data_IF_807952037855
#
_entry.id   IF_807952037855
#
_cell.length_a   1.000
_cell.length_b   1.000
_cell.length_c   1.000
_cell.angle_alpha   90.00
_cell.angle_beta   90.00
_cell.angle_gamma   90.00
#
_symmetry.space_group_name_H-M   'P 1'
#
loop_
_entity.id
_entity.type
_entity.pdbx_description
1 polymer ?
#
# COMPACT_ATOMS: atom_id res chain seq x y z
N UNK A 1 -15.50 36.09 31.26
CA UNK A 1 -15.95 35.20 30.74
C UNK A 1 -16.26 35.20 29.36
N UNK A 2 -16.04 33.60 29.34
CA UNK A 2 -16.14 32.88 27.71
C UNK A 2 -15.36 33.40 26.47
N UNK A 3 -14.14 33.48 25.57
CA UNK A 3 -14.33 32.28 25.05
C UNK A 3 -14.87 31.55 24.22
N UNK A 4 -13.95 31.17 22.83
CA UNK A 4 -14.49 30.74 21.67
C UNK A 4 -14.34 31.66 20.04
N UNK A 5 -13.52 31.74 19.13
CA UNK A 5 -12.96 30.47 18.57
C UNK A 5 -11.84 30.09 17.65
N UNK A 6 -11.04 29.99 17.70
CA UNK A 6 -9.66 29.19 17.09
C UNK A 6 -10.79 28.36 15.63
N UNK A 7 -10.48 28.93 14.50
CA UNK A 7 -11.05 28.17 13.28
C UNK A 7 -10.08 29.22 11.78
N UNK A 8 -9.32 28.03 11.78
CA UNK A 8 -9.06 27.78 9.73
C UNK A 8 -7.78 27.60 9.85
N UNK A 9 -6.89 26.14 10.70
CA UNK A 9 -6.43 25.56 10.43
C UNK A 9 -7.16 24.01 9.34
N UNK A 10 -7.00 24.26 8.16
CA UNK A 10 -7.51 23.36 7.25
C UNK A 10 -6.89 24.25 5.67
N UNK A 11 -5.35 24.55 6.14
CA UNK A 11 -4.97 24.57 4.27
C UNK A 11 -4.56 23.49 3.82
N UNK A 12 -5.31 22.95 2.88
CA UNK A 12 -6.00 21.94 1.89
C UNK A 12 -3.90 21.79 1.14
N UNK A 13 -3.28 20.76 1.93
CA UNK A 13 -1.91 20.82 0.76
C UNK A 13 -2.34 19.87 -0.50
N UNK A 14 -2.28 20.79 -1.35
CA UNK A 14 -2.91 20.93 -2.72
C UNK A 14 -1.55 19.51 -2.95
N UNK A 15 -1.99 18.13 -3.41
CA UNK A 15 -1.26 16.97 -4.04
C UNK A 15 -0.62 17.61 -5.11
N UNK A 16 0.41 17.52 -5.40
CA UNK A 16 1.33 17.63 -6.67
C UNK A 16 2.61 16.88 -7.09
N UNK A 17 2.44 15.31 -6.49
CA UNK A 17 3.47 14.47 -7.22
C UNK A 17 2.97 14.35 -8.55
N UNK A 18 3.27 14.18 -9.56
CA UNK A 18 3.42 13.60 -10.53
C UNK A 18 2.64 12.30 -10.38
N UNK A 19 1.29 12.05 -10.86
CA UNK A 19 1.35 10.47 -10.40
C UNK A 19 1.89 9.46 -11.22
N UNK A 20 2.41 8.57 -10.41
CA UNK A 20 3.31 7.60 -11.21
C UNK A 20 2.78 6.51 -11.92
N UNK A 21 3.36 6.74 -13.32
CA UNK A 21 2.84 6.11 -14.36
C UNK A 21 3.20 4.56 -14.55
N UNK A 22 3.33 4.41 -12.91
CA UNK A 22 3.50 2.90 -12.81
C UNK A 22 1.93 2.01 -12.98
N UNK A 23 2.19 0.57 -13.24
CA UNK A 23 0.68 -0.48 -13.49
C UNK A 23 -0.10 -0.90 -12.28
N UNK A 24 0.56 -0.43 -10.86
CA UNK A 24 0.29 -0.22 -10.00
C UNK A 24 -0.31 0.17 -9.32
N UNK A 25 -0.16 1.48 -10.03
CA UNK A 25 -0.84 3.10 -9.21
C UNK A 25 -1.79 3.37 -10.21
N UNK A 26 -2.27 2.75 -11.32
CA UNK A 26 -2.83 2.87 -12.13
C UNK A 26 -4.79 2.05 -11.85
N UNK A 27 -4.13 1.63 -10.67
CA UNK A 27 -5.10 0.30 -10.17
C UNK A 27 -6.17 1.57 -9.23
N UNK A 28 -5.73 2.22 -8.23
CA UNK A 28 -6.49 2.31 -7.58
C UNK A 28 -7.72 3.31 -8.22
N UNK A 29 -8.92 2.80 -7.32
CA UNK A 29 -10.04 3.39 -7.71
C UNK A 29 -10.71 2.25 -8.45
N UNK A 30 -10.29 1.63 -9.27
CA UNK A 30 -10.95 0.70 -9.81
C UNK A 30 -11.98 -0.91 -8.72
N UNK A 31 -12.68 -1.19 -9.35
CA UNK A 31 -13.55 -2.07 -9.02
C UNK A 31 -12.96 -3.63 -9.23
N UNK A 32 -12.90 -4.70 -7.99
CA UNK A 32 -12.59 -6.26 -9.08
C UNK A 32 -12.84 -6.31 -10.38
N UNK A 33 -14.19 -5.93 -10.68
CA UNK A 33 -15.13 -6.38 -11.80
C UNK A 33 -14.56 -5.32 -12.96
N UNK A 34 -14.04 -4.36 -13.16
CA UNK A 34 -13.40 -3.44 -13.86
C UNK A 34 -12.26 -4.07 -15.14
N UNK A 35 -12.53 -3.55 -16.38
CA UNK A 35 -11.61 -3.71 -16.94
C UNK A 35 -10.29 -3.71 -17.20
N UNK A 36 -9.61 -2.55 -16.32
CA UNK A 36 -8.36 -2.27 -15.73
C UNK A 36 -8.15 -3.35 -14.42
N UNK A 37 -8.76 -3.54 -13.97
CA UNK A 37 -7.92 -4.26 -12.82
C UNK A 37 -8.46 -5.96 -13.32
N UNK A 38 -9.34 -6.56 -14.12
CA UNK A 38 -9.44 -7.36 -14.63
C UNK A 38 -7.77 -7.64 -15.93
N UNK A 39 -7.38 -6.78 -16.52
CA UNK A 39 -6.48 -7.01 -17.40
C UNK A 39 -5.21 -6.97 -16.41
N UNK A 40 -5.24 -6.14 -15.71
CA UNK A 40 -3.67 -5.96 -14.68
C UNK A 40 -3.52 -7.32 -14.41
N UNK A 41 -4.63 -8.58 -13.81
CA UNK A 41 -4.35 -9.95 -12.97
C UNK A 41 -3.94 -10.54 -14.54
N UNK A 42 -4.76 -10.49 -15.58
CA UNK A 42 -4.48 -11.40 -16.71
C UNK A 42 -3.05 -11.25 -17.44
N UNK A 43 -2.66 -9.59 -16.90
CA UNK A 43 -1.34 -9.48 -17.48
C UNK A 43 -0.17 -9.88 -16.66
N UNK A 44 -0.14 -9.69 -15.58
CA UNK A 44 0.84 -9.93 -14.70
C UNK A 44 0.82 -11.33 -13.50
N UNK A 45 -0.48 -11.49 -13.35
CA UNK A 45 -0.31 -12.80 -12.55
C UNK A 45 -0.24 -13.84 -13.31
N UNK A 46 -0.05 -15.48 -12.97
CA UNK A 46 0.31 -16.43 -13.20
C UNK A 46 -1.05 -16.85 -13.91
N UNK A 47 -0.99 -17.60 -14.99
CA UNK A 47 -2.77 -17.92 -15.41
C UNK A 47 -3.73 -19.25 -13.97
N UNK A 48 -2.74 -19.69 -13.84
CA UNK A 48 -3.28 -20.96 -12.49
C UNK A 48 -3.57 -19.72 -10.96
N UNK A 49 -3.84 -18.23 -11.28
CA UNK A 49 -3.53 -17.16 -10.23
C UNK A 49 -4.34 -16.19 -10.86
N UNK A 50 -5.51 -16.22 -11.50
CA UNK A 50 -6.14 -15.25 -12.01
C UNK A 50 -7.59 -14.86 -11.45
N UNK A 51 -7.84 -15.84 -10.46
CA UNK A 51 -8.61 -15.56 -9.05
C UNK A 51 -7.61 -15.57 -7.67
N UNK A 52 -8.36 -14.85 -7.09
CA UNK A 52 -7.89 -14.51 -5.20
C UNK A 52 -7.57 -16.48 -5.10
N UNK A 53 -6.74 -16.33 -4.67
CA UNK A 53 -6.65 -17.88 -3.45
C UNK A 53 -7.37 -17.73 -2.33
N UNK A 54 -7.79 -16.81 -1.79
CA UNK A 54 -8.44 -16.12 -0.33
C UNK A 54 -9.43 -15.03 -0.53
N UNK A 55 -10.59 -14.67 -0.28
CA UNK A 55 -11.40 -13.24 -0.12
C UNK A 55 -11.57 -13.29 1.33
N UNK A 56 -11.06 -12.17 2.01
CA UNK A 56 -11.86 -11.53 3.60
C UNK A 56 -12.60 -10.79 3.19
N UNK A 57 -14.16 -10.39 4.19
CA UNK A 57 -14.66 -9.31 3.82
C UNK A 57 -14.88 -8.81 4.93
N UNK A 58 -15.13 -7.67 5.10
CA UNK A 58 -15.07 -7.06 6.43
C UNK A 58 -16.53 -5.77 6.15
N UNK A 59 -16.74 -4.88 7.25
CA UNK A 59 -17.74 -3.80 7.09
C UNK A 59 -17.35 -3.06 5.57
N UNK A 60 -16.25 -2.72 5.91
CA UNK A 60 -15.77 -1.47 5.11
C UNK A 60 -14.84 -2.09 4.27
N UNK A 61 -14.35 -3.43 3.93
CA UNK A 61 -13.40 -3.33 3.10
C UNK A 61 -13.12 -5.15 2.62
N UNK A 62 -13.02 -5.53 0.98
CA UNK A 62 -12.84 -6.82 0.65
C UNK A 62 -11.29 -6.43 0.50
N UNK A 63 -10.47 -7.96 1.14
CA UNK A 63 -9.62 -8.36 0.63
C UNK A 63 -9.69 -9.57 -0.76
N UNK A 64 -8.87 -8.92 -1.95
CA UNK A 64 -8.45 -10.16 -2.82
C UNK A 64 -7.00 -10.62 -1.99
N UNK A 65 -6.51 -11.62 -1.69
CA UNK A 65 -5.42 -12.17 -0.69
C UNK A 65 -4.67 -13.08 -1.86
N UNK A 66 -4.23 -13.16 -2.68
CA UNK A 66 -3.05 -13.60 -3.10
C UNK A 66 -1.36 -14.47 -2.33
N UNK A 67 -1.55 -14.87 -1.47
CA UNK A 67 -0.80 -15.72 -0.31
C UNK A 67 0.76 -15.92 -1.05
N UNK A 68 0.68 -16.97 -2.46
CA UNK A 68 1.77 -17.47 -3.37
C UNK A 68 2.62 -16.57 -4.16
N UNK A 69 1.86 -15.05 -4.55
CA UNK A 69 2.16 -14.31 -4.98
C UNK A 69 2.93 -13.11 -4.35
N UNK A 70 2.89 -13.25 -2.35
CA UNK A 70 3.19 -12.12 -1.74
C UNK A 70 2.43 -10.70 -2.03
N UNK A 71 1.10 -11.04 -2.60
CA UNK A 71 0.35 -9.69 -2.68
C UNK A 71 -1.18 -9.52 -2.38
N UNK A 72 -1.70 -8.96 -1.84
CA UNK A 72 -2.86 -8.65 -1.42
C UNK A 72 -3.48 -7.18 -1.79
N UNK A 73 -5.17 -7.06 -2.84
CA UNK A 73 -5.29 -5.73 -2.73
C UNK A 73 -6.81 -5.62 -2.36
N UNK A 74 -6.94 -4.39 -1.54
CA UNK A 74 -7.83 -4.36 -1.01
C UNK A 74 -8.71 -2.67 -1.14
N UNK A 75 -10.10 -3.33 -1.06
CA UNK A 75 -11.13 -2.46 -1.79
C UNK A 75 -12.02 -2.08 -0.72
N UNK A 76 -11.86 -0.78 -0.76
CA UNK A 76 -12.84 0.02 0.20
C UNK A 76 -14.06 -0.37 -0.19
N UNK A 77 -15.23 -0.64 0.47
CA UNK A 77 -16.70 -0.96 0.51
C UNK A 77 -17.70 0.64 0.46
N UNK A 78 -17.37 1.42 -0.07
CA UNK A 78 -18.12 3.10 -0.56
C UNK A 78 -19.52 2.12 0.53
N UNK A 79 -20.09 4.05 0.42
CA UNK A 79 -21.58 3.81 1.00
C UNK A 79 -22.70 3.77 0.76
N UNK A 80 -22.20 3.56 -0.98
CA UNK A 80 -23.42 2.75 -1.78
C UNK A 80 -22.88 1.32 -2.41
N UNK A 81 -22.13 1.17 -1.52
CA UNK A 81 -21.70 -0.72 -1.46
C UNK A 81 -20.95 -0.89 -2.98
N UNK A 82 -20.22 -0.09 -3.34
CA UNK A 82 -19.19 -0.20 -5.03
C UNK A 82 -17.86 -0.31 -4.31
N UNK A 83 -17.11 -1.81 -4.35
CA UNK A 83 -15.95 -1.58 -4.16
C UNK A 83 -15.06 -0.75 -5.15
N UNK A 84 -13.80 -0.21 -4.54
CA UNK A 84 -12.51 0.55 -5.10
C UNK A 84 -11.60 0.19 -4.61
N UNK A 85 -10.29 -0.20 -5.52
CA UNK A 85 -9.07 -0.26 -4.97
C UNK A 85 -8.22 0.71 -4.06
N UNK A 86 -8.48 0.66 -2.71
CA UNK A 86 -7.78 1.64 -1.87
C UNK A 86 -6.59 1.74 -1.09
N UNK A 87 -5.80 -0.23 -1.36
CA UNK A 87 -4.79 -0.22 -1.05
C UNK A 87 -4.02 -1.57 -2.01
N UNK A 88 -2.89 -1.81 -1.88
CA UNK A 88 -2.30 -2.85 -2.31
C UNK A 88 -1.18 -3.19 -1.59
N UNK A 89 -0.89 -4.27 -0.70
CA UNK A 89 -0.32 -4.76 0.21
C UNK A 89 0.81 -6.04 -0.36
N UNK A 90 2.03 -5.53 -0.27
CA UNK A 90 3.28 -6.52 -1.08
C UNK A 90 4.00 -6.86 0.09
N UNK A 91 4.37 -7.90 0.63
CA UNK A 91 4.68 -8.51 1.83
C UNK A 91 6.32 -9.14 1.10
N UNK A 92 6.78 -9.31 2.13
CA UNK A 92 7.77 -9.95 2.26
C UNK A 92 8.00 -11.84 2.80
N UNK A 93 8.77 -12.78 2.38
CA UNK A 93 8.78 -13.90 2.88
C UNK A 93 8.15 -13.90 4.53
N UNK A 94 7.12 -14.89 4.43
CA UNK A 94 6.71 -15.20 5.83
C UNK A 94 6.00 -14.32 6.77
N UNK A 95 5.55 -13.29 6.23
CA UNK A 95 4.99 -12.06 6.84
C UNK A 95 3.51 -12.93 6.91
N UNK A 96 2.67 -12.71 7.80
CA UNK A 96 0.80 -13.17 7.61
C UNK A 96 0.74 -14.57 6.73
N UNK A 97 1.79 -15.59 6.25
CA UNK A 97 1.48 -16.46 5.34
C UNK A 97 1.56 -16.12 4.11
N UNK A 98 2.21 -15.10 3.84
CA UNK A 98 2.58 -14.83 2.27
C UNK A 98 3.35 -15.07 1.83
N UNK A 99 4.21 -15.90 0.67
CA UNK A 99 5.41 -15.89 0.41
C UNK A 99 5.99 -14.44 -0.44
N UNK A 100 6.94 -14.00 -0.55
CA UNK A 100 7.78 -13.34 -0.98
C UNK A 100 6.94 -12.76 -2.24
N UNK A 101 6.79 -11.37 -2.16
CA UNK A 101 6.33 -10.51 -3.72
C UNK A 101 7.52 -11.33 -4.65
N UNK A 102 6.72 -11.96 -5.69
CA UNK A 102 7.20 -12.53 -7.16
C UNK A 102 6.64 -12.44 -8.05
N UNK A 103 6.17 -11.36 -8.23
CA UNK A 103 5.32 -10.62 -9.97
C UNK A 103 7.02 -10.14 -10.67
N UNK A 104 6.49 -10.42 -11.99
CA UNK A 104 7.57 -9.78 -12.94
C UNK A 104 7.14 -8.54 -13.62
N UNK A 105 6.96 -7.49 -12.15
CA UNK A 105 6.61 -6.59 -12.12
C UNK A 105 7.27 -5.46 -11.12
N UNK A 106 8.46 -4.54 -11.41
CA UNK A 106 8.75 -4.06 -10.23
C UNK A 106 7.40 -3.15 -9.42
N UNK A 107 7.95 -2.54 -8.02
CA UNK A 107 7.49 -1.86 -7.39
C UNK A 107 7.74 -0.13 -7.60
N UNK A 108 6.54 0.76 -7.22
CA UNK A 108 6.50 1.85 -7.71
C UNK A 108 7.46 2.57 -6.82
N UNK A 109 8.00 3.98 -7.46
CA UNK A 109 9.05 4.39 -6.77
C UNK A 109 10.35 3.91 -6.62
N UNK A 110 10.62 2.78 -7.54
CA UNK A 110 11.66 2.19 -7.14
C UNK A 110 12.57 1.38 -6.16
N UNK A 111 11.40 0.97 -5.62
CA UNK A 111 11.36 0.27 -4.52
C UNK A 111 11.52 -1.34 -4.98
N UNK A 112 12.00 -1.94 -3.65
CA UNK A 112 12.49 -3.15 -3.51
C UNK A 112 11.82 -3.87 -2.33
N UNK A 113 10.98 -4.96 -2.23
CA UNK A 113 10.76 -5.95 -1.29
C UNK A 113 11.59 -6.33 -0.37
N UNK A 114 12.95 -6.58 -0.54
CA UNK A 114 14.61 -6.85 0.07
C UNK A 114 14.68 -5.71 0.44
N UNK A 115 14.32 -4.42 0.44
CA UNK A 115 15.53 -3.56 1.15
C UNK A 115 15.38 -3.27 2.52
N UNK A 116 16.10 -2.89 2.94
CA UNK A 116 15.93 -2.20 4.61
C UNK A 116 15.58 -0.81 4.70
N UNK A 117 14.89 -0.44 5.95
CA UNK A 117 14.21 1.31 6.03
C UNK A 117 15.54 2.03 5.53
N UNK A 118 16.78 2.00 5.32
CA UNK A 118 17.69 3.11 5.20
C UNK A 118 17.96 3.40 3.91
N UNK A 119 17.75 2.02 3.00
CA UNK A 119 17.71 1.90 1.43
C UNK A 119 17.08 2.82 1.03
N UNK A 120 15.43 2.54 1.46
CA UNK A 120 14.11 3.11 1.32
C UNK A 120 13.96 4.81 1.77
N UNK A 121 14.62 5.02 2.67
CA UNK A 121 14.87 6.75 2.97
C UNK A 121 15.76 7.19 1.92
N UNK A 122 17.28 6.76 1.90
CA UNK A 122 18.22 7.10 0.68
C UNK A 122 17.05 7.18 -0.91
N UNK A 123 15.68 6.30 -1.17
CA UNK A 123 15.38 6.55 -2.49
C UNK A 123 14.03 8.22 -2.09
N UNK A 124 13.30 7.56 -1.41
CA UNK A 124 11.94 8.54 -1.27
C UNK A 124 12.51 9.62 -0.29
N UNK A 125 13.52 9.56 0.60
CA UNK A 125 13.58 10.97 1.14
C UNK A 125 13.44 10.80 2.74
N UNK A 126 13.07 11.65 3.40
CA UNK A 126 12.33 11.16 4.81
C UNK A 126 10.96 11.49 4.93
N UNK A 127 10.73 9.82 5.82
CA UNK A 127 9.16 9.92 6.06
C UNK A 127 8.22 10.90 6.56
N UNK A 128 7.07 11.15 6.35
CA UNK A 128 6.46 11.96 7.24
C UNK A 128 5.66 11.78 8.45
N UNK A 129 5.65 9.91 8.56
CA UNK A 129 5.26 9.72 9.43
C UNK A 129 6.18 8.47 10.37
N UNK A 130 6.60 8.58 11.45
CA UNK A 130 7.91 7.22 12.08
C UNK A 130 6.97 6.64 13.15
N UNK A 131 6.68 5.42 13.48
CA UNK A 131 6.03 4.76 14.65
C UNK A 131 6.90 4.11 14.96
N UNK A 132 7.40 3.60 16.73
CA UNK A 132 8.40 3.40 16.91
C UNK A 132 7.54 2.09 17.90
N UNK A 133 6.30 1.61 17.94
CA UNK A 133 6.28 0.59 18.71
C UNK A 133 3.99 0.04 18.04
N UNK A 134 4.10 -0.90 18.07
CA UNK A 134 4.79 -2.31 18.55
C UNK A 134 6.17 -2.69 17.31
N UNK A 135 6.03 -2.05 16.19
CA UNK A 135 6.65 -2.39 15.05
C UNK A 135 7.21 -0.90 14.49
N UNK A 136 8.09 -0.63 13.77
CA UNK A 136 8.64 0.29 13.07
C UNK A 136 8.10 0.68 11.81
N UNK A 137 7.00 1.60 11.86
CA UNK A 137 5.92 1.55 10.75
C UNK A 137 6.60 3.51 9.88
N UNK A 138 7.04 3.49 8.68
CA UNK A 138 7.10 5.12 8.04
C UNK A 138 6.45 4.87 7.07
N UNK A 139 5.69 6.30 6.89
CA UNK A 139 4.56 6.81 5.97
C UNK A 139 5.03 7.64 5.01
N UNK A 140 5.16 7.52 3.60
CA UNK A 140 5.22 9.00 2.93
C UNK A 140 3.84 9.32 2.41
N UNK A 141 3.21 9.88 2.73
CA UNK A 141 1.87 10.41 3.05
C UNK A 141 1.46 11.17 1.55
N UNK A 142 2.65 12.12 0.91
CA UNK A 142 2.26 12.56 -0.30
C UNK A 142 2.91 11.69 -1.34
N UNK A 143 3.15 10.27 -1.02
CA UNK A 143 3.59 9.33 -2.00
C UNK A 143 1.89 8.16 -1.82
N UNK A 144 1.87 8.16 -1.00
CA UNK A 144 0.91 6.91 -1.13
C UNK A 144 1.15 6.07 -0.43
N UNK A 145 2.79 6.00 -0.26
CA UNK A 145 3.24 4.65 0.76
C UNK A 145 3.28 4.82 2.23
N UNK A 146 3.22 3.32 2.91
CA UNK A 146 3.63 3.14 4.46
C UNK A 146 4.26 1.27 3.91
N UNK A 147 5.03 1.53 5.02
CA UNK A 147 5.89 0.54 5.26
C UNK A 147 6.37 0.02 6.57
N UNK A 148 5.72 -1.08 6.48
CA UNK A 148 6.55 -2.16 7.93
C UNK A 148 7.60 -2.83 8.17
N UNK A 149 8.08 -2.34 8.86
CA UNK A 149 9.82 -2.87 8.80
C UNK A 149 9.75 -3.69 10.04
N UNK A 150 10.77 -4.87 9.81
CA UNK A 150 10.84 -5.73 11.30
C UNK A 150 12.20 -5.20 12.15
N UNK A 151 12.01 -4.27 12.81
CA UNK A 151 12.75 -3.80 13.31
C UNK A 151 11.52 -2.94 14.64
N UNK A 152 12.59 -1.69 15.55
CA UNK A 152 12.10 -0.82 16.43
C UNK A 152 12.74 0.53 15.77
N UNK A 153 13.47 0.84 14.92
CA UNK A 153 13.56 1.53 14.37
C UNK A 153 14.35 1.29 13.02
N UNK A 154 13.98 2.09 12.13
CA UNK A 154 14.60 1.92 10.58
C UNK A 154 15.88 2.60 10.53
N UNK A 155 16.63 2.82 11.17
CA UNK A 155 17.65 3.60 11.30
C UNK A 155 18.59 2.03 11.61
N UNK A 156 18.46 1.16 12.10
CA UNK A 156 19.10 -0.24 12.11
C UNK A 156 19.37 -0.88 11.22
N UNK A 157 20.64 -1.34 11.43
CA UNK A 157 21.37 -1.90 9.56
C UNK A 157 20.46 -2.93 9.06
N UNK A 158 20.13 -3.86 9.79
CA UNK A 158 19.53 -5.33 8.99
C UNK A 158 18.21 -4.44 9.12
N UNK A 159 17.20 -3.67 9.16
CA UNK A 159 16.24 -3.16 9.32
C UNK A 159 15.29 -3.04 8.20
N UNK A 160 14.80 -4.69 8.21
CA UNK A 160 14.16 -5.55 6.39
C UNK A 160 12.79 -5.02 6.45
N UNK A 161 12.33 -4.70 5.17
CA UNK A 161 10.60 -4.54 5.19
C UNK A 161 9.90 -5.67 5.29
N UNK A 162 8.85 -6.15 5.91
CA UNK A 162 7.84 -6.96 6.25
C UNK A 162 6.90 -6.78 5.60
N UNK A 163 6.59 -5.44 5.06
CA UNK A 163 5.19 -5.12 4.45
C UNK A 163 5.68 -3.75 3.53
N UNK A 164 5.03 -3.95 2.25
CA UNK A 164 4.82 -2.32 1.47
C UNK A 164 3.73 -2.12 1.42
N UNK A 165 2.94 -1.26 1.55
CA UNK A 165 1.24 -0.54 1.59
C UNK A 165 1.52 0.97 0.52
N UNK A 166 1.05 0.19 -0.68
CA UNK A 166 0.58 1.51 -1.67
C UNK A 166 -0.82 1.52 -1.13
N UNK A 167 -1.12 2.92 -1.11
CA UNK A 167 -2.54 3.43 -0.52
C UNK A 167 -2.62 4.45 -1.61
N UNK A 168 -4.24 4.75 -2.02
CA UNK A 168 -5.03 5.74 -2.85
C UNK A 168 -6.02 6.52 -1.38
N UNK A 169 -5.86 7.90 -0.66
CA UNK A 169 -7.40 8.25 0.32
C UNK A 169 -8.61 8.46 -0.73
N UNK A 170 -9.58 7.86 -0.89
CA UNK A 170 -10.45 8.59 -1.81
C UNK A 170 -11.83 9.63 -0.44
N UNK A 171 -12.03 11.06 -0.93
CA UNK A 171 -13.01 11.55 0.11
C UNK A 171 -13.96 11.26 -0.44
#
# INVERSE_FOLDING_TARGET
MGSSRASSKLLKVMMSSTPSSHPLIKLFGSSPTSPTYITHIATYHPKTLDTPESVKTFPDVVFHNYPSLGISYSFDITPTSTQRLAAIHVYNAKISGYEKYNLDLGLPFGLDISMTGKEVVEILGEPSVKSKYPKCCIVYADKGVQIDLAAKDWEEPDCRIECLTFYQEFA
#
